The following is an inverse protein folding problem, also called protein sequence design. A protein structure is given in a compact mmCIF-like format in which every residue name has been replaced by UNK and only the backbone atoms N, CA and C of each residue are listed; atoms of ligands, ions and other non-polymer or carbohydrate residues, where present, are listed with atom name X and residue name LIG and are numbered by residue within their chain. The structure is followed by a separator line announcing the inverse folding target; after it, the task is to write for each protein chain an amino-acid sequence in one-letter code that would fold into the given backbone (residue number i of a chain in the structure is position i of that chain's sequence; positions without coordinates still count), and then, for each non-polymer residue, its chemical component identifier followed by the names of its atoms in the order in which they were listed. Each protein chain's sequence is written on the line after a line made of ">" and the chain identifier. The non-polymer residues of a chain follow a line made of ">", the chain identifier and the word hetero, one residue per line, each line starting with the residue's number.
data_IF_942393745133
#
_entry.id   IF_942393745133
#
_cell.length_a   1.000
_cell.length_b   1.000
_cell.length_c   1.000
_cell.angle_alpha   90.00
_cell.angle_beta   90.00
_cell.angle_gamma   90.00
#
_symmetry.space_group_name_H-M   'P 1'
#
loop_
_entity.id
_entity.type
_entity.pdbx_description
1 polymer ?
#
# COMPACT_ATOMS: atom_id res chain seq x y z
N UNK A 1 -21.23 -20.56 -14.03
CA UNK A 1 -21.04 -19.64 -15.04
C UNK A 1 -20.21 -18.32 -15.17
N UNK A 2 -21.24 -17.47 -14.21
CA UNK A 2 -20.70 -15.78 -13.45
C UNK A 2 -19.70 -16.00 -12.29
N UNK A 3 -19.90 -16.79 -11.17
CA UNK A 3 -19.32 -17.05 -9.91
C UNK A 3 -18.01 -18.02 -10.57
N UNK A 4 -17.64 -18.95 -11.58
CA UNK A 4 -16.28 -19.69 -12.09
C UNK A 4 -15.39 -18.67 -12.81
N UNK A 5 -16.42 -18.06 -13.43
CA UNK A 5 -15.38 -16.72 -13.96
C UNK A 5 -14.61 -15.75 -13.32
N UNK A 6 -15.78 -15.49 -12.37
CA UNK A 6 -14.73 -14.00 -11.23
C UNK A 6 -14.20 -15.05 -10.49
N UNK A 7 -14.14 -16.11 -9.96
CA UNK A 7 -13.00 -17.44 -9.06
C UNK A 7 -11.60 -17.23 -10.15
N UNK A 8 -12.16 -17.28 -11.47
CA UNK A 8 -10.69 -17.87 -12.25
C UNK A 8 -10.09 -16.33 -12.43
N UNK A 9 -10.83 -15.22 -12.56
CA UNK A 9 -10.12 -14.06 -12.89
C UNK A 9 -9.14 -13.70 -11.04
N UNK A 10 -10.16 -14.03 -10.04
CA UNK A 10 -9.47 -13.68 -8.48
C UNK A 10 -8.58 -14.39 -8.24
N UNK A 11 -7.85 -15.57 -8.88
CA UNK A 11 -7.08 -16.49 -8.80
C UNK A 11 -6.02 -16.03 -9.73
N UNK A 12 -6.16 -15.41 -10.95
CA UNK A 12 -4.75 -14.44 -11.83
C UNK A 12 -4.49 -13.22 -11.50
N UNK A 13 -5.25 -13.00 -10.48
CA UNK A 13 -5.17 -11.13 -9.76
C UNK A 13 -3.75 -12.02 -8.41
N UNK A 14 -4.42 -12.77 -7.81
CA UNK A 14 -3.53 -13.40 -6.79
C UNK A 14 -2.68 -13.94 -7.33
N UNK A 15 -2.40 -14.69 -8.38
CA UNK A 15 -0.91 -14.96 -8.84
C UNK A 15 -0.41 -14.17 -9.00
N UNK A 16 -0.62 -12.57 -9.78
CA UNK A 16 0.30 -11.93 -10.27
C UNK A 16 0.48 -10.87 -8.55
N UNK A 17 -0.23 -11.15 -7.69
CA UNK A 17 0.41 -10.06 -6.29
C UNK A 17 0.99 -10.86 -6.28
N UNK A 18 1.35 -12.48 -5.62
CA UNK A 18 2.11 -12.93 -4.95
C UNK A 18 3.31 -13.33 -5.64
N UNK A 19 3.61 -13.24 -7.35
CA UNK A 19 4.78 -13.11 -8.06
C UNK A 19 5.44 -11.81 -7.34
N UNK A 20 4.67 -10.42 -7.81
CA UNK A 20 5.64 -8.90 -7.35
C UNK A 20 5.77 -9.25 -5.59
N UNK A 21 4.99 -9.72 -4.75
CA UNK A 21 5.56 -10.25 -3.11
C UNK A 21 6.51 -10.37 -3.42
N UNK A 22 6.85 -12.18 -4.17
CA UNK A 22 8.29 -12.61 -3.75
C UNK A 22 9.13 -11.68 -4.73
N UNK A 23 9.46 -10.56 -5.74
CA UNK A 23 10.21 -9.68 -6.26
C UNK A 23 10.82 -8.81 -4.99
N UNK A 24 10.16 -8.21 -4.71
CA UNK A 24 9.80 -7.12 -3.89
C UNK A 24 10.57 -7.52 -2.27
N UNK A 25 10.18 -8.82 -1.64
CA UNK A 25 10.81 -9.18 -0.32
C UNK A 25 12.21 -10.42 -0.84
N UNK A 26 12.02 -11.07 -1.71
CA UNK A 26 13.21 -11.46 -1.66
C UNK A 26 14.60 -10.37 -2.87
N UNK A 27 14.12 -9.66 -3.93
CA UNK A 27 15.26 -8.76 -4.03
C UNK A 27 14.84 -7.46 -4.13
N UNK A 28 14.19 -6.69 -4.05
CA UNK A 28 14.00 -5.28 -4.26
C UNK A 28 14.02 -4.73 -2.89
N UNK A 29 13.08 -5.08 -1.69
CA UNK A 29 13.84 -4.05 -0.30
C UNK A 29 15.02 -4.57 0.25
N UNK A 30 15.43 -6.02 -0.24
CA UNK A 30 17.20 -6.25 0.43
C UNK A 30 17.80 -5.30 -0.29
N UNK A 31 17.58 -5.32 -1.79
CA UNK A 31 18.89 -4.53 -2.46
C UNK A 31 18.37 -3.11 -2.49
N UNK A 32 17.41 -2.55 -1.51
CA UNK A 32 16.95 -0.88 -1.22
C UNK A 32 18.37 -0.21 -0.72
N UNK A 33 18.73 0.65 -1.32
CA UNK A 33 19.38 1.87 -1.03
C UNK A 33 18.64 2.74 0.04
N UNK A 34 19.02 2.99 1.43
CA UNK A 34 17.97 4.18 2.18
C UNK A 34 17.74 5.40 1.48
N UNK A 35 16.25 5.57 1.61
CA UNK A 35 15.28 6.95 0.96
C UNK A 35 14.69 6.24 -0.14
N UNK A 36 14.64 7.03 -1.21
CA UNK A 36 13.37 7.01 -2.00
C UNK A 36 13.10 4.94 -2.48
N UNK A 37 14.04 4.36 -2.77
CA UNK A 37 13.93 3.37 -2.95
C UNK A 37 13.01 2.14 -1.64
N UNK A 38 13.57 2.38 -0.73
CA UNK A 38 12.70 2.12 0.24
C UNK A 38 11.65 2.28 0.29
N UNK A 39 11.39 4.03 0.15
CA UNK A 39 9.49 4.01 0.38
C UNK A 39 9.11 3.84 -0.69
N UNK A 40 9.38 3.62 -1.94
CA UNK A 40 8.86 3.21 -3.23
C UNK A 40 8.77 1.98 -3.01
N UNK A 41 9.48 0.97 -2.78
CA UNK A 41 9.12 -0.62 -2.75
C UNK A 41 7.98 -1.17 -1.86
N UNK A 42 7.63 -0.57 -0.80
CA UNK A 42 6.93 -0.86 0.56
C UNK A 42 5.84 -0.36 0.24
N UNK A 43 5.51 1.02 -0.26
CA UNK A 43 4.55 1.74 -1.06
C UNK A 43 3.98 0.91 -2.24
N UNK A 44 4.48 0.10 -2.98
CA UNK A 44 4.26 -0.76 -3.62
C UNK A 44 3.73 -2.11 -3.34
N UNK A 45 4.65 -2.90 -2.21
CA UNK A 45 4.18 -3.87 -1.38
C UNK A 45 2.56 -3.59 -0.93
N UNK A 46 2.29 -2.58 0.07
CA UNK A 46 1.25 -2.01 0.39
C UNK A 46 0.01 -2.16 -0.65
N UNK A 47 0.68 -1.34 -1.75
CA UNK A 47 -0.60 -1.70 -2.91
C UNK A 47 -0.73 -2.99 -2.91
N UNK A 48 -0.07 -4.07 -3.58
CA UNK A 48 -0.42 -5.13 -3.61
C UNK A 48 -1.03 -5.63 -2.44
N UNK A 49 -1.18 -5.83 -1.71
CA UNK A 49 -1.39 -6.40 -0.67
C UNK A 49 -3.20 -5.63 -0.44
N UNK A 50 -2.96 -4.19 -0.28
CA UNK A 50 -4.28 -4.06 -0.83
C UNK A 50 -5.21 -3.95 -2.34
N UNK A 51 -4.76 -4.15 -3.26
CA UNK A 51 -5.33 -5.21 -4.14
C UNK A 51 -6.19 -6.51 -3.82
N UNK A 52 -5.09 -7.65 -3.77
CA UNK A 52 -5.59 -8.49 -2.24
C UNK A 52 -7.07 -8.85 -1.51
N UNK A 53 -6.77 -7.55 -0.47
CA UNK A 53 -7.74 -7.16 0.38
C UNK A 53 -9.43 -6.83 -0.44
N UNK A 54 -9.08 -6.54 -1.37
CA UNK A 54 -10.09 -5.81 -2.23
C UNK A 54 -10.92 -6.67 -2.98
N UNK A 55 -10.70 -8.05 -3.11
CA UNK A 55 -11.51 -9.07 -3.33
C UNK A 55 -11.40 -10.36 -2.32
N UNK A 56 -10.45 -10.57 -1.81
CA UNK A 56 -10.12 -11.65 -0.74
C UNK A 56 -11.25 -11.60 0.49
N UNK A 57 -11.84 -12.67 0.68
CA UNK A 57 -12.69 -13.03 2.49
C UNK A 57 -12.31 -13.46 3.43
N UNK A 58 -13.48 -13.25 4.65
CA UNK A 58 -12.38 -13.78 5.93
C UNK A 58 -11.20 -13.50 6.07
N UNK A 59 -10.71 -14.59 6.43
CA UNK A 59 -9.27 -14.75 7.34
C UNK A 59 -8.36 -14.11 6.30
N UNK A 60 -8.33 -14.56 4.86
CA UNK A 60 -7.67 -13.97 3.66
C UNK A 60 -7.46 -12.75 3.49
N UNK A 61 -8.50 -11.73 3.60
CA UNK A 61 -9.33 -10.62 3.21
C UNK A 61 -8.51 -9.83 4.63
N UNK A 62 -7.91 -10.81 5.93
CA UNK A 62 -7.82 -9.69 7.29
C UNK A 62 -6.25 -9.55 6.98
N UNK A 63 -5.35 -10.57 6.55
CA UNK A 63 -4.25 -11.35 6.61
C UNK A 63 -3.85 -10.21 5.44
N UNK A 64 -4.48 -9.80 4.07
CA UNK A 64 -4.13 -8.88 3.17
C UNK A 64 -3.86 -7.65 3.68
N UNK A 65 -4.83 -7.24 4.66
CA UNK A 65 -5.68 -5.74 5.03
C UNK A 65 -4.06 -5.60 6.36
N UNK A 66 -3.82 -6.87 7.19
CA UNK A 66 -3.02 -6.29 8.18
C UNK A 66 -1.43 -6.23 7.50
N UNK A 67 -0.98 -6.71 6.31
CA UNK A 67 0.19 -6.59 5.73
C UNK A 67 0.31 -5.26 4.98
N UNK A 68 -0.95 -5.19 4.52
CA UNK A 68 -0.98 -3.80 3.38
C UNK A 68 -0.71 -2.59 4.58
N UNK A 69 -1.20 -2.79 5.64
CA UNK A 69 -1.25 -1.43 6.68
C UNK A 69 0.15 -1.50 7.62
N UNK A 70 0.91 -2.68 7.53
CA UNK A 70 2.67 -2.66 7.90
C UNK A 70 3.07 -2.21 6.73
N UNK A 71 3.21 -2.75 5.57
CA UNK A 71 3.85 -2.07 4.46
C UNK A 71 4.08 -0.67 4.58
N UNK A 72 2.56 0.06 4.54
CA UNK A 72 2.25 1.57 4.71
C UNK A 72 2.88 2.09 5.44
N UNK A 73 3.06 1.78 6.70
CA UNK A 73 3.54 2.22 7.85
C UNK A 73 5.23 2.28 8.08
N UNK A 74 5.45 1.38 7.27
CA UNK A 74 7.19 1.56 7.45
C UNK A 74 7.62 1.91 6.08
N UNK A 75 6.59 2.15 4.79
CA UNK A 75 7.01 3.58 3.82
C UNK A 75 6.81 4.64 4.43
N UNK A 76 5.43 5.25 5.30
CA UNK A 76 5.45 6.73 5.73
C UNK A 76 6.63 6.70 6.84
N UNK A 77 6.91 6.05 7.80
CA UNK A 77 8.13 5.98 8.76
C UNK A 77 9.39 6.18 7.88
N UNK A 78 9.74 5.41 6.90
CA UNK A 78 10.65 5.92 6.11
C UNK A 78 10.61 7.03 5.34
N UNK A 79 9.90 8.06 4.84
CA UNK A 79 9.43 9.07 3.87
C UNK A 79 9.57 10.21 4.82
N UNK A 80 9.18 9.86 6.11
CA UNK A 80 8.97 10.96 7.17
C UNK A 80 10.79 11.43 7.28
N UNK A 81 11.52 10.69 7.26
CA UNK A 81 12.55 10.65 8.22
C UNK A 81 13.72 10.84 6.46
N UNK A 82 13.20 10.61 5.02
CA UNK A 82 14.04 10.69 4.34
C UNK A 82 13.56 11.91 3.03
N UNK A 83 12.35 11.88 2.91
CA UNK A 83 11.43 12.28 1.58
C UNK A 83 11.15 14.09 2.36
N UNK A 84 10.96 15.51 1.74
CA UNK A 84 11.01 16.54 1.85
C UNK A 84 8.72 15.99 1.81
N UNK A 85 8.00 16.88 2.59
CA UNK A 85 6.45 16.93 2.53
C UNK A 85 6.49 16.68 0.98
N UNK A 86 6.73 17.86 0.22
CA UNK A 86 6.36 18.40 -1.92
C UNK A 86 7.16 16.39 -2.64
N UNK A 87 7.50 16.13 -1.95
CA UNK A 87 8.15 14.65 -2.54
C UNK A 87 7.08 13.86 -3.29
N UNK A 88 6.97 13.92 -4.54
CA UNK A 88 6.09 12.96 -4.93
C UNK A 88 5.82 11.62 -5.25
N UNK A 89 6.72 10.66 -4.80
CA UNK A 89 6.43 9.53 -3.66
C UNK A 89 6.10 9.87 -2.33
N UNK A 90 6.37 10.66 -1.48
CA UNK A 90 5.72 10.74 -0.17
C UNK A 90 4.30 10.87 -0.29
N UNK A 91 3.94 11.99 -1.27
CA UNK A 91 2.62 12.35 -1.66
C UNK A 91 1.85 11.30 -1.97
N UNK A 92 2.34 10.45 -2.85
CA UNK A 92 1.60 8.99 -3.49
C UNK A 92 0.58 8.15 -2.85
N UNK A 93 2.33 8.05 -1.70
CA UNK A 93 2.03 7.43 -0.35
C UNK A 93 0.97 7.73 0.50
N UNK A 94 1.11 9.19 0.81
CA UNK A 94 0.11 9.21 1.54
C UNK A 94 -1.14 9.15 1.16
N UNK A 95 -1.29 9.60 -0.35
CA UNK A 95 -2.78 9.38 -1.33
C UNK A 95 -2.94 7.72 -1.14
N UNK A 96 -2.31 7.02 -1.70
CA UNK A 96 -3.08 5.89 -1.41
C UNK A 96 -2.80 4.94 0.13
N UNK A 97 -2.59 5.48 0.60
CA UNK A 97 -2.86 4.50 2.25
C UNK A 97 -3.76 5.03 3.20
N UNK A 98 -4.22 6.72 2.33
CA UNK A 98 -5.64 7.17 2.48
C UNK A 98 -6.70 6.39 1.93
N UNK A 99 -6.73 6.40 0.66
CA UNK A 99 -7.42 5.01 -0.02
C UNK A 99 -7.64 3.75 0.79
N UNK A 100 -6.81 3.55 1.20
CA UNK A 100 -6.80 1.79 2.02
C UNK A 100 -7.46 2.23 3.39
N UNK A 101 -7.37 3.47 3.86
CA UNK A 101 -8.27 3.71 5.23
C UNK A 101 -9.46 4.02 4.84
N UNK A 102 -9.92 4.46 3.96
CA UNK A 102 -11.52 4.66 3.24
C UNK A 102 -11.86 3.02 3.15
N UNK A 103 -11.64 2.55 1.94
CA UNK A 103 -12.07 1.23 0.91
C UNK A 103 -11.43 0.06 1.86
N UNK A 104 -10.43 0.22 2.91
CA UNK A 104 -10.32 -1.74 3.18
C UNK A 104 -10.14 -1.67 4.41
N UNK A 105 -10.40 -0.29 5.54
CA UNK A 105 -10.36 -0.77 7.15
C UNK A 105 -11.68 -0.04 7.62
N UNK A 106 -12.57 0.79 6.14
CA UNK A 106 -13.70 1.43 6.80
C UNK A 106 -13.64 2.38 7.61
N UNK A 107 -12.59 2.87 7.74
CA UNK A 107 -11.98 4.58 8.52
C UNK A 107 -12.02 5.54 7.62
N UNK A 108 -13.26 6.22 7.50
CA UNK A 108 -13.06 7.22 6.24
C UNK A 108 -12.56 8.87 7.16
N UNK A 109 -12.57 8.82 8.45
CA UNK A 109 -12.03 9.99 9.46
C UNK A 109 -10.38 9.76 8.86
N UNK A 110 -10.17 8.63 9.28
CA UNK A 110 -8.57 8.77 9.58
C UNK A 110 -8.01 8.68 7.59
N UNK A 111 -8.82 8.01 6.61
CA UNK A 111 -8.17 8.23 5.44
C UNK A 111 -8.59 9.82 5.27
N UNK A 112 -9.38 10.97 5.42
CA UNK A 112 -9.76 12.32 5.37
C UNK A 112 -8.13 12.72 6.12
N UNK A 113 -8.02 12.84 7.48
CA UNK A 113 -6.93 13.01 8.36
C UNK A 113 -6.00 12.84 7.93
N UNK A 114 -5.72 11.75 7.21
CA UNK A 114 -4.03 11.27 6.77
C UNK A 114 -3.66 12.31 5.17
N UNK A 115 -5.10 12.20 4.33
CA UNK A 115 -5.04 12.83 2.86
C UNK A 115 -4.91 14.65 3.33
N UNK A 116 -5.18 15.23 4.51
CA UNK A 116 -5.59 16.52 4.99
C UNK A 116 -4.22 16.95 5.36
N UNK A 117 -3.40 16.30 6.01
CA UNK A 117 -1.80 16.54 6.85
C UNK A 117 -1.21 16.34 5.60
N UNK A 118 -0.95 15.30 5.33
CA UNK A 118 -0.04 15.15 3.75
C UNK A 118 -0.25 16.66 2.73
N UNK A 119 -1.25 16.76 2.14
CA UNK A 119 -1.58 18.18 1.42
C UNK A 119 -1.23 19.71 2.30
N UNK A 120 -1.67 19.92 3.90
CA UNK A 120 -1.41 21.08 4.46
C UNK A 120 0.07 20.93 4.43
N UNK A 121 1.10 20.11 4.86
CA UNK A 121 2.65 19.59 5.01
C UNK A 121 2.82 20.23 4.22
N UNK A 122 2.81 19.53 2.76
CA UNK A 122 3.52 20.13 1.45
C UNK A 122 3.23 21.51 0.92
N UNK A 123 1.85 22.12 1.36
CA UNK A 123 1.62 23.41 1.00
C UNK A 123 2.66 24.49 2.03
N UNK A 124 3.25 24.10 3.01
CA UNK A 124 3.64 24.41 4.09
C UNK A 124 5.42 24.49 4.07
N UNK A 125 5.51 23.71 3.17
CA UNK A 125 6.91 23.94 2.77
C UNK A 125 7.48 25.24 2.05
#
# INVERSE_FOLDING_TARGET
>A
RIKEYMEKVELELSNICIDIMSVLDEHLIPSASEGESTVFFNKMKGDYYRYLAEFKSGNERKEAADQSLKAYEIATTAAEAKLPPTHPIRLGLALNFSVFYYEIMNAPERACHLAKQAFDEAISE
#
